data_IF_454191093769
#
_entry.id   IF_454191093769
#
_cell.length_a   1.000
_cell.length_b   1.000
_cell.length_c   1.000
_cell.angle_alpha   90.00
_cell.angle_beta   90.00
_cell.angle_gamma   90.00
#
_symmetry.space_group_name_H-M   'P 1'
#
loop_
_entity.id
_entity.type
_entity.pdbx_description
1 polymer ?
#
# COMPACT_ATOMS: atom_id res chain seq x y z
N UNK A 1 -6.81 -19.11 -5.62
CA UNK A 1 -5.48 -18.18 -4.93
C UNK A 1 -5.84 -16.83 -4.90
N UNK A 2 -5.43 -16.36 -3.76
CA UNK A 2 -5.82 -15.29 -3.88
C UNK A 2 -5.25 -14.28 -4.89
N UNK A 3 -6.12 -13.18 -5.32
CA UNK A 3 -5.44 -12.53 -5.89
C UNK A 3 -4.58 -11.30 -5.67
N UNK A 4 -3.70 -10.07 -5.77
CA UNK A 4 -3.21 -8.61 -5.72
C UNK A 4 -4.47 -8.09 -5.20
N UNK A 5 -5.42 -7.93 -5.85
CA UNK A 5 -6.59 -6.81 -5.92
C UNK A 5 -7.12 -7.24 -4.31
N UNK A 6 -6.88 -8.30 -4.23
CA UNK A 6 -7.79 -8.60 -2.55
C UNK A 6 -7.07 -8.03 -1.42
N UNK A 7 -7.63 -7.68 -0.51
CA UNK A 7 -7.13 -6.67 0.89
C UNK A 7 -6.38 -7.77 1.65
N UNK A 8 -6.55 -9.23 1.69
CA UNK A 8 -5.75 -10.12 2.49
C UNK A 8 -4.46 -10.57 1.54
N UNK A 9 -4.31 -10.25 0.32
CA UNK A 9 -3.19 -10.49 -0.28
C UNK A 9 -2.14 -10.89 0.23
N UNK A 10 -1.33 -11.93 0.61
CA UNK A 10 0.01 -11.92 0.79
C UNK A 10 0.89 -13.12 -0.50
N UNK A 11 2.06 -13.10 0.06
CA UNK A 11 2.86 -13.86 -0.88
C UNK A 11 4.70 -13.94 -0.32
N UNK A 12 5.12 -15.32 -0.65
CA UNK A 12 6.37 -15.43 -0.28
C UNK A 12 6.92 -15.96 -1.23
N UNK A 13 8.34 -15.59 -0.92
CA UNK A 13 9.49 -16.14 -2.26
C UNK A 13 10.65 -16.62 -1.12
N UNK A 14 10.63 -18.13 -2.02
CA UNK A 14 12.13 -18.56 -1.86
C UNK A 14 13.08 -18.42 -2.59
N UNK A 15 13.68 -17.31 -3.56
CA UNK A 15 15.05 -16.65 -4.27
C UNK A 15 14.33 -15.25 -4.39
N UNK A 16 15.53 -14.94 -4.22
CA UNK A 16 15.77 -13.28 -4.09
C UNK A 16 15.54 -12.77 -5.41
N UNK A 17 15.91 -13.53 -6.48
CA UNK A 17 15.54 -12.45 -8.12
C UNK A 17 13.70 -13.15 -7.96
N UNK A 18 13.25 -14.11 -7.44
CA UNK A 18 11.74 -14.41 -7.53
C UNK A 18 11.20 -12.87 -6.97
N UNK A 19 12.02 -12.68 -5.83
CA UNK A 19 11.43 -11.34 -5.06
C UNK A 19 11.27 -9.56 -5.38
N UNK A 20 12.68 -10.32 -6.24
CA UNK A 20 13.22 -8.73 -6.87
C UNK A 20 12.08 -8.69 -8.14
N UNK A 21 11.91 -9.71 -9.02
CA UNK A 21 10.85 -9.71 -10.30
C UNK A 21 9.39 -9.14 -9.85
N UNK A 22 9.38 -9.97 -8.77
CA UNK A 22 7.69 -9.36 -8.25
C UNK A 22 8.03 -7.52 -7.92
N UNK A 23 8.50 -7.26 -7.01
CA UNK A 23 8.66 -5.68 -6.81
C UNK A 23 9.38 -4.96 -8.16
N UNK A 24 9.81 -5.42 -9.16
CA UNK A 24 10.30 -4.55 -10.18
C UNK A 24 8.52 -4.75 -10.98
N UNK A 25 7.74 -5.52 -11.23
CA UNK A 25 6.36 -5.79 -11.83
C UNK A 25 5.70 -4.67 -11.13
N UNK A 26 5.43 -4.87 -9.52
CA UNK A 26 4.74 -4.31 -9.05
C UNK A 26 4.91 -2.53 -8.87
N UNK A 27 6.12 -2.11 -9.36
CA UNK A 27 6.55 -0.99 -9.37
C UNK A 27 5.93 -0.43 -10.73
N UNK A 28 6.59 -1.21 -12.07
CA UNK A 28 5.69 -0.81 -13.24
C UNK A 28 4.29 -0.58 -13.60
N UNK A 29 3.69 -1.67 -12.36
CA UNK A 29 2.04 -1.30 -13.08
C UNK A 29 1.98 -0.59 -12.07
N UNK A 30 2.26 -0.18 -10.99
CA UNK A 30 1.64 0.88 -9.89
C UNK A 30 1.63 2.37 -10.34
N UNK A 31 0.51 2.99 -10.02
CA UNK A 31 0.53 4.24 -10.68
C UNK A 31 0.38 5.35 -9.39
N UNK A 32 1.05 6.94 -9.72
CA UNK A 32 1.12 7.47 -8.84
C UNK A 32 0.23 8.86 -9.30
N UNK A 33 -0.80 9.15 -8.08
CA UNK A 33 -1.50 10.13 -9.05
C UNK A 33 -1.34 11.01 -8.10
N UNK A 34 -1.19 12.48 -9.05
CA UNK A 34 -1.21 13.60 -7.69
C UNK A 34 -2.04 14.74 -7.78
N UNK A 35 -2.87 14.85 -6.96
CA UNK A 35 -3.88 16.00 -6.85
C UNK A 35 -3.98 16.95 -5.93
N UNK A 36 -5.09 17.58 -5.55
CA UNK A 36 -5.10 18.16 -4.21
C UNK A 36 -6.58 17.45 -3.12
N UNK A 37 -5.95 17.52 -1.92
CA UNK A 37 -6.55 16.94 -1.14
C UNK A 37 -8.39 17.30 -1.19
N UNK A 38 -8.69 18.32 -1.37
CA UNK A 38 -10.42 19.07 -1.46
C UNK A 38 -10.90 18.66 -2.77
N UNK A 39 -10.23 17.69 -3.58
CA UNK A 39 -10.53 16.89 -4.82
C UNK A 39 -10.64 15.98 -5.05
N UNK A 40 -10.14 15.22 -3.54
CA UNK A 40 -10.91 13.88 -3.46
C UNK A 40 -12.10 13.69 -2.87
N UNK A 41 -12.87 12.85 -3.32
CA UNK A 41 -14.49 12.64 -2.91
C UNK A 41 -14.55 11.21 -2.71
N UNK A 42 -15.24 10.39 -1.87
CA UNK A 42 -15.20 9.28 -1.04
C UNK A 42 -16.72 9.09 -1.32
N UNK A 43 -16.96 7.74 -2.04
CA UNK A 43 -18.42 7.30 -2.38
C UNK A 43 -18.58 5.99 -1.24
N UNK A 44 -19.69 5.44 -0.74
CA UNK A 44 -19.85 4.30 0.03
C UNK A 44 -19.81 3.14 -1.18
N UNK A 45 -19.09 2.27 -0.68
CA UNK A 45 -19.29 0.48 -1.71
C UNK A 45 -19.62 -0.50 -0.88
N UNK A 46 -20.79 -0.41 -1.38
CA UNK A 46 -21.08 -1.73 -0.66
C UNK A 46 -22.15 -2.35 -1.14
N UNK A 47 -22.99 -3.15 -1.24
CA UNK A 47 -23.96 -4.28 -1.97
C UNK A 47 -25.39 -3.44 -2.25
N UNK A 48 -25.44 -2.60 -1.37
CA UNK A 48 -26.79 -1.38 -0.86
C UNK A 48 -26.63 -0.09 -1.43
N UNK A 49 -25.07 0.05 -2.07
CA UNK A 49 -24.83 1.22 -2.48
C UNK A 49 -25.41 1.38 -4.15
N UNK A 50 -25.82 2.63 -4.95
CA UNK A 50 -25.92 2.20 -6.05
C UNK A 50 -24.63 2.38 -7.00
N UNK A 51 -23.70 2.75 -6.68
CA UNK A 51 -21.97 2.48 -7.29
C UNK A 51 -21.69 1.03 -7.24
N UNK A 52 -22.02 0.18 -6.09
CA UNK A 52 -22.15 -1.42 -6.88
C UNK A 52 -22.51 -2.17 -7.87
N UNK A 53 -23.56 -1.71 -7.96
CA UNK A 53 -24.36 -1.95 -9.33
C UNK A 53 -23.66 -1.30 -10.81
N UNK A 54 -22.94 -0.65 -10.86
CA UNK A 54 -22.58 0.45 -11.45
C UNK A 54 -21.31 0.00 -12.35
N UNK A 55 -20.87 -0.92 -12.75
CA UNK A 55 -19.64 -1.14 -13.17
C UNK A 55 -18.66 -0.31 -14.30
N UNK A 56 -19.48 0.49 -15.25
CA UNK A 56 -19.35 1.31 -16.17
C UNK A 56 -18.85 3.15 -15.36
N UNK A 57 -19.01 2.90 -14.23
CA UNK A 57 -18.17 4.02 -13.18
C UNK A 57 -17.22 4.04 -12.95
N UNK A 58 -16.26 2.91 -12.54
CA UNK A 58 -15.29 2.66 -12.21
C UNK A 58 -14.15 2.60 -13.55
N UNK A 59 -13.02 3.01 -13.18
CA UNK A 59 -11.51 3.24 -14.29
C UNK A 59 -11.80 2.05 -15.22
N UNK A 60 -11.48 2.26 -16.08
CA UNK A 60 -11.00 0.68 -16.91
C UNK A 60 -9.67 -0.44 -16.65
N UNK A 61 -10.16 -1.54 -16.58
CA UNK A 61 -9.57 -2.33 -15.85
C UNK A 61 -9.84 -3.16 -14.10
N UNK A 62 -10.42 -1.93 -13.89
CA UNK A 62 -11.21 -2.38 -12.39
C UNK A 62 -11.70 -3.53 -12.59
N UNK A 63 -11.92 -4.88 -11.76
CA UNK A 63 -12.59 -6.11 -11.92
C UNK A 63 -13.32 -5.98 -11.11
N UNK A 64 -14.64 -6.71 -11.23
CA UNK A 64 -15.41 -7.14 -10.68
C UNK A 64 -15.40 -7.47 -8.79
N UNK A 65 -13.86 -8.44 -8.82
CA UNK A 65 -13.73 -9.20 -8.06
C UNK A 65 -13.13 -8.20 -7.03
N UNK A 66 -11.96 -6.86 -7.48
CA UNK A 66 -11.63 -5.93 -6.74
C UNK A 66 -12.78 -5.35 -5.94
N UNK A 67 -13.56 -4.41 -6.76
CA UNK A 67 -15.33 -4.20 -6.49
C UNK A 67 -16.07 -4.94 -4.95
N UNK A 68 -16.34 -6.42 -5.62
CA UNK A 68 -16.85 -7.48 -4.34
C UNK A 68 -16.06 -7.00 -3.40
N UNK A 69 -14.61 -7.64 -2.95
CA UNK A 69 -13.31 -7.55 -2.12
C UNK A 69 -13.35 -6.32 -1.37
N UNK A 70 -13.58 -5.00 -1.98
CA UNK A 70 -13.44 -3.94 -1.17
C UNK A 70 -15.25 -3.47 -0.48
N UNK A 71 -15.87 -3.65 -1.04
CA UNK A 71 -17.48 -3.65 -0.83
C UNK A 71 -17.71 -4.95 0.45
N UNK A 72 -16.74 -5.63 0.20
CA UNK A 72 -16.71 -6.87 1.98
C UNK A 72 -15.61 -6.56 2.76
N UNK A 73 -14.89 -5.30 2.72
CA UNK A 73 -13.75 -5.03 3.47
C UNK A 73 -13.84 -3.32 4.17
N UNK A 74 -13.11 -2.63 3.60
CA UNK A 74 -13.49 -1.38 3.67
C UNK A 74 -14.41 -0.26 3.54
N UNK A 75 -15.41 -0.98 2.39
CA UNK A 75 -16.47 -0.23 1.48
C UNK A 75 -16.25 1.08 1.22
N UNK A 76 -15.25 1.38 0.65
CA UNK A 76 -15.61 3.17 0.04
C UNK A 76 -14.57 3.10 -1.20
N UNK A 77 -15.15 3.80 -2.12
CA UNK A 77 -14.48 3.97 -3.39
C UNK A 77 -13.83 5.72 -3.30
N UNK A 78 -13.01 5.96 -4.03
CA UNK A 78 -12.69 7.33 -4.42
C UNK A 78 -12.57 7.83 -6.08
N UNK A 79 -13.27 9.06 -5.78
CA UNK A 79 -13.31 9.31 -7.28
C UNK A 79 -11.82 9.90 -8.05
N UNK A 80 -11.44 9.71 -9.13
CA UNK A 80 -10.22 9.87 -9.52
C UNK A 80 -10.18 10.48 -10.85
N UNK A 81 -9.72 11.59 -11.37
CA UNK A 81 -10.16 11.74 -12.79
C UNK A 81 -11.47 11.34 -13.79
N UNK A 82 -12.75 11.68 -12.36
CA UNK A 82 -13.88 11.40 -13.36
C UNK A 82 -14.18 9.80 -13.46
N UNK A 83 -13.81 9.08 -12.85
CA UNK A 83 -13.65 7.34 -12.51
C UNK A 83 -13.92 6.85 -11.13
N UNK A 84 -14.03 5.72 -10.77
CA UNK A 84 -14.08 5.40 -9.34
C UNK A 84 -13.24 4.40 -9.67
N UNK A 85 -12.35 4.39 -8.22
CA UNK A 85 -11.17 3.58 -8.11
C UNK A 85 -11.84 2.56 -6.59
N UNK A 86 -11.77 1.37 -6.18
CA UNK A 86 -11.85 0.95 -4.85
C UNK A 86 -10.61 1.11 -3.80
N UNK A 87 -11.53 1.87 -2.54
CA UNK A 87 -10.35 1.92 -2.24
C UNK A 87 -9.94 0.69 -0.82
N UNK A 88 -8.34 0.08 -1.03
CA UNK A 88 -7.75 -1.04 -0.26
C UNK A 88 -7.55 -0.25 1.33
N UNK A 89 -8.02 -1.74 2.53
CA UNK A 89 -8.17 -1.21 3.63
C UNK A 89 -6.64 -0.19 4.70
N UNK A 90 -5.89 -0.79 3.44
CA UNK A 90 -4.63 -0.07 4.07
C UNK A 90 -4.18 1.32 3.82
N UNK A 91 -4.86 1.68 3.02
CA UNK A 91 -4.91 3.32 2.50
C UNK A 91 -5.52 4.12 3.75
N UNK A 92 -6.71 3.89 4.69
CA UNK A 92 -7.47 4.30 5.47
C UNK A 92 -6.88 5.40 6.43
N UNK A 93 -5.91 4.59 6.92
CA UNK A 93 -5.07 5.52 8.17
C UNK A 93 -4.39 6.71 7.62
N UNK A 94 -4.03 6.50 6.38
CA UNK A 94 -3.31 7.55 5.22
C UNK A 94 -4.44 8.55 4.81
N UNK A 95 -5.66 7.96 4.47
CA UNK A 95 -6.87 9.40 4.03
C UNK A 95 -7.01 9.58 5.43
N UNK A 96 -7.36 9.46 6.52
CA UNK A 96 -7.75 9.48 8.05
C UNK A 96 -6.41 10.91 7.89
N UNK A 97 -5.28 10.91 8.01
CA UNK A 97 -4.17 11.69 8.22
C UNK A 97 -4.20 12.89 6.47
N UNK A 98 -4.83 12.47 5.74
CA UNK A 98 -5.45 13.52 4.72
C UNK A 98 -6.53 14.72 5.42
N UNK A 99 -8.03 13.82 5.83
CA UNK A 99 -8.77 14.22 6.45
C UNK A 99 -8.16 14.80 7.88
N UNK A 100 -7.50 14.77 8.53
CA UNK A 100 -6.87 15.64 9.76
C UNK A 100 -7.72 15.12 10.52
N UNK A 101 -8.27 13.50 11.14
CA UNK A 101 -9.47 13.26 11.68
C UNK A 101 -8.93 12.13 12.48
N UNK A 102 -8.99 11.45 13.60
CA UNK A 102 -8.94 10.46 14.49
C UNK A 102 -9.86 9.92 15.22
N UNK A 103 -9.78 9.12 15.53
CA UNK A 103 -10.41 8.20 16.66
C UNK A 103 -11.13 7.00 16.49
N UNK A 104 -11.25 6.46 17.39
CA UNK A 104 -11.79 5.16 18.06
C UNK A 104 -13.58 4.53 17.35
N UNK A 105 -14.10 5.65 16.98
CA UNK A 105 -15.71 5.66 16.54
C UNK A 105 -15.55 5.71 15.08
N UNK A 106 -15.08 6.11 14.13
CA UNK A 106 -15.03 6.05 13.07
C UNK A 106 -14.83 5.09 12.41
N UNK A 107 -14.20 3.82 12.68
CA UNK A 107 -14.55 2.68 12.11
C UNK A 107 -15.77 1.74 12.84
N UNK A 108 -16.44 2.23 13.16
CA UNK A 108 -17.73 2.19 13.82
C UNK A 108 -18.85 2.76 12.98
N UNK A 109 -18.66 3.84 12.18
CA UNK A 109 -19.55 4.32 10.99
C UNK A 109 -19.88 3.55 10.59
N UNK A 110 -21.54 3.57 10.05
CA UNK A 110 -22.29 3.26 8.45
C UNK A 110 -21.36 4.10 7.39
N UNK A 111 -20.53 3.26 6.36
CA UNK A 111 -20.11 3.39 5.25
C UNK A 111 -20.32 4.97 4.41
N UNK A 112 -22.01 4.93 4.33
CA UNK A 112 -22.69 6.06 4.16
C UNK A 112 -21.93 7.11 4.89
N UNK A 113 -22.08 7.46 6.30
CA UNK A 113 -21.59 8.10 7.36
C UNK A 113 -20.03 8.25 7.38
N UNK A 114 -19.05 7.45 7.30
CA UNK A 114 -17.92 7.49 7.14
C UNK A 114 -17.55 8.26 5.94
N UNK A 115 -18.19 7.89 5.08
CA UNK A 115 -17.82 8.53 3.19
C UNK A 115 -18.26 10.26 3.31
N UNK A 116 -19.54 10.44 4.32
CA UNK A 116 -19.75 11.73 4.40
C UNK A 116 -18.79 12.65 4.55
N UNK A 117 -18.57 12.09 6.55
CA UNK A 117 -17.32 12.54 7.41
C UNK A 117 -16.18 12.97 6.49
N UNK A 118 -15.62 11.40 5.88
CA UNK A 118 -14.59 11.84 5.11
C UNK A 118 -14.16 13.28 4.45
N UNK A 119 -15.44 12.98 3.61
CA UNK A 119 -15.33 14.62 2.18
C UNK A 119 -15.47 15.72 2.84
N UNK A 120 -16.45 15.64 4.06
CA UNK A 120 -16.92 17.14 4.90
C UNK A 120 -14.91 17.67 5.49
N UNK A 121 -14.00 16.37 6.16
CA UNK A 121 -13.33 16.92 6.25
C UNK A 121 -11.79 17.24 5.58
N UNK A 122 -12.00 16.45 3.82
CA UNK A 122 -11.10 16.68 2.97
C UNK A 122 -11.26 17.95 2.26
N UNK A 123 -12.62 18.31 2.45
CA UNK A 123 -13.11 20.12 1.63
C UNK A 123 -12.08 20.94 2.16
N UNK A 124 -12.13 20.97 3.83
CA UNK A 124 -11.00 21.92 4.05
C UNK A 124 -9.82 22.04 3.64
N UNK A 125 -9.17 21.05 3.06
CA UNK A 125 -7.70 21.01 2.52
C UNK A 125 -7.43 21.20 1.45
N UNK A 126 -7.18 22.33 0.86
CA UNK A 126 -6.23 22.63 -0.59
C UNK A 126 -4.61 22.36 -0.44
N UNK A 127 -3.82 21.36 0.19
CA UNK A 127 -2.72 20.78 0.32
C UNK A 127 -2.78 19.66 -1.06
N UNK A 128 -1.40 19.69 -1.00
CA UNK A 128 -0.93 18.50 -2.46
C UNK A 128 -1.14 17.02 -1.40
N UNK A 129 -1.79 16.06 -2.30
CA UNK A 129 -1.86 14.32 -2.23
C UNK A 129 -0.75 13.68 -3.28
N UNK A 130 -0.52 12.71 -2.71
CA UNK A 130 0.56 11.81 -3.85
C UNK A 130 -0.58 10.43 -3.36
N UNK A 131 -1.29 9.81 -4.54
CA UNK A 131 -2.20 8.96 -4.51
C UNK A 131 -1.51 7.16 -4.95
N UNK A 132 -1.49 6.71 -4.51
CA UNK A 132 -0.62 5.10 -4.72
C UNK A 132 -2.20 4.31 -5.27
N UNK A 133 -2.29 4.12 -6.58
CA UNK A 133 -3.30 3.10 -7.29
C UNK A 133 -1.89 1.99 -7.86
N UNK A 134 -2.30 0.85 -6.76
CA UNK A 134 -1.99 -0.31 -7.18
C UNK A 134 -2.90 -1.81 -6.96
N UNK A 135 -2.97 -2.59 -7.96
CA UNK A 135 -3.31 -4.00 -8.14
C UNK A 135 -4.90 -3.48 -7.94
N UNK A 136 -5.47 -2.65 -8.68
CA UNK A 136 -6.74 -2.04 -9.03
C UNK A 136 -7.21 -0.90 -8.31
N UNK A 137 -6.83 -1.01 -7.05
CA UNK A 137 -7.23 0.08 -5.76
C UNK A 137 -6.32 1.51 -4.86
N UNK A 138 -7.02 2.21 -4.91
CA UNK A 138 -6.41 3.37 -4.01
C UNK A 138 -5.67 2.31 -2.38
N UNK A 139 -4.17 2.28 -3.01
CA UNK A 139 -3.85 1.91 -1.74
C UNK A 139 -2.56 2.49 -0.50
N UNK A 140 -3.08 4.02 -0.57
CA UNK A 140 -2.33 5.25 -0.20
C UNK A 140 -2.77 6.63 -0.44
N UNK A 141 -2.84 7.67 0.35
CA UNK A 141 -2.93 8.45 -0.17
C UNK A 141 -1.65 9.32 1.02
N UNK A 142 -0.57 9.78 0.36
CA UNK A 142 0.44 10.11 0.82
C UNK A 142 0.37 11.46 0.34
N UNK A 143 1.36 12.53 1.61
CA UNK A 143 1.69 13.84 1.36
C UNK A 143 2.01 14.36 0.09
N UNK A 144 1.38 15.54 -0.46
CA UNK A 144 2.09 15.77 -2.16
C UNK A 144 2.86 16.23 -2.09
N UNK A 145 4.07 16.90 -0.81
CA UNK A 145 4.62 17.76 -0.87
C UNK A 145 6.30 17.13 -1.38
N UNK A 146 7.02 17.64 -2.14
CA UNK A 146 7.58 17.06 -3.01
C UNK A 146 8.97 17.00 -1.93
N UNK A 147 8.90 17.91 -1.42
CA UNK A 147 9.87 18.24 -0.23
C UNK A 147 10.27 16.70 0.90
N UNK A 148 9.16 16.03 1.56
CA UNK A 148 8.66 15.28 2.28
C UNK A 148 8.14 14.22 1.81
N UNK A 149 7.98 13.79 0.75
CA UNK A 149 8.08 12.32 0.13
C UNK A 149 8.74 12.78 -1.01
N UNK A 150 9.46 11.27 -1.21
CA UNK A 150 10.08 10.81 -2.55
C UNK A 150 9.74 9.16 -2.75
N UNK A 151 9.26 8.85 -3.51
CA UNK A 151 8.86 7.29 -4.12
C UNK A 151 10.55 6.53 -4.08
N UNK A 152 10.90 5.65 -3.19
CA UNK A 152 11.21 4.69 -2.80
C UNK A 152 11.05 3.34 -3.63
N UNK A 153 11.46 3.19 -5.24
CA UNK A 153 11.48 1.49 -5.39
C UNK A 153 11.80 0.02 -4.72
N UNK A 154 11.07 -0.64 -4.41
CA UNK A 154 11.46 -1.42 -3.55
C UNK A 154 12.82 -2.34 -4.22
N UNK A 155 12.58 -2.76 -5.78
CA UNK A 155 13.34 -3.48 -6.04
C UNK A 155 14.80 -2.46 -6.17
N UNK A 156 14.66 -1.32 -6.30
CA UNK A 156 15.59 -0.43 -6.48
C UNK A 156 16.89 -0.35 -4.80
N UNK A 157 16.07 -0.30 -3.63
CA UNK A 157 16.79 -0.88 -2.48
C UNK A 157 17.05 -2.30 -2.38
N UNK A 158 16.13 -2.90 -2.81
CA UNK A 158 16.75 -4.61 -2.87
C UNK A 158 18.11 -4.60 -3.51
N UNK A 159 17.79 -4.05 -4.45
CA UNK A 159 19.52 -3.85 -5.44
C UNK A 159 21.05 -3.27 -4.37
N UNK A 160 20.25 -2.67 -3.67
CA UNK A 160 21.83 -1.38 -3.00
C UNK A 160 21.72 -2.14 -1.81
N UNK A 161 20.67 -2.76 -1.21
CA UNK A 161 21.35 -3.80 -0.29
C UNK A 161 21.55 -5.36 -0.15
N UNK A 162 21.37 -5.93 -1.23
CA UNK A 162 21.91 -7.11 -1.66
C UNK A 162 23.58 -6.40 -2.17
N UNK A 163 23.90 -5.91 -3.10
CA UNK A 163 25.39 -5.28 -3.19
C UNK A 163 25.74 -5.07 -1.49
N UNK A 164 25.26 -4.48 -1.01
CA UNK A 164 26.01 -4.01 0.73
C UNK A 164 26.46 -5.17 1.20
N UNK A 165 25.46 -6.10 1.46
CA UNK A 165 25.60 -7.29 1.94
C UNK A 165 26.65 -8.30 1.42
N UNK A 166 27.27 -8.61 -0.05
CA UNK A 166 27.95 -8.97 -0.70
C UNK A 166 28.92 -8.06 -0.28
N UNK A 167 29.22 -7.35 -0.33
CA UNK A 167 30.82 -6.57 0.05
C UNK A 167 30.95 -5.97 1.30
N UNK A 168 29.98 -6.34 2.60
CA UNK A 168 30.55 -6.36 3.92
C UNK A 168 30.44 -7.76 4.40
N UNK A 169 29.57 -8.45 4.32
CA UNK A 169 29.39 -9.97 4.64
C UNK A 169 29.36 -11.13 3.31
N UNK A 170 30.41 -11.09 2.66
CA UNK A 170 31.07 -12.34 1.97
C UNK A 170 30.01 -13.27 2.03
N UNK A 171 29.33 -14.52 1.28
CA UNK A 171 28.93 -15.66 1.74
C UNK A 171 27.40 -15.69 2.08
N UNK A 172 27.10 -14.13 2.14
CA UNK A 172 25.34 -13.93 2.53
C UNK A 172 24.24 -14.86 1.50
N UNK A 173 23.70 -15.64 2.44
CA UNK A 173 22.63 -16.39 1.56
C UNK A 173 21.50 -15.97 2.05
N UNK A 174 20.60 -15.50 1.06
CA UNK A 174 19.11 -15.39 0.90
C UNK A 174 17.69 -16.44 1.55
N UNK A 175 17.61 -16.64 2.99
CA UNK A 175 16.40 -17.40 3.32
C UNK A 175 14.90 -17.29 2.63
N UNK A 176 14.49 -16.40 2.59
CA UNK A 176 13.01 -16.33 2.02
C UNK A 176 12.69 -14.70 2.42
N UNK A 177 11.80 -14.13 1.42
CA UNK A 177 10.88 -13.11 1.82
C UNK A 177 9.30 -12.78 1.94
N UNK A 178 8.88 -12.39 2.13
CA UNK A 178 7.52 -12.21 2.30
C UNK A 178 7.51 -10.65 1.61
N UNK A 179 5.36 -10.49 1.07
CA UNK A 179 5.15 -9.21 0.99
C UNK A 179 3.38 -9.51 0.87
N UNK A 180 3.26 -8.55 1.78
CA UNK A 180 1.41 -8.53 1.99
C UNK A 180 1.64 -6.49 1.56
N UNK A 181 0.34 -5.96 1.85
CA UNK A 181 0.13 -4.68 0.97
C UNK A 181 0.47 -3.61 1.90
N UNK A 182 0.96 -3.88 3.14
CA UNK A 182 1.42 -3.19 4.21
C UNK A 182 3.26 -3.07 4.06
N UNK A 183 3.67 -4.60 4.09
CA UNK A 183 4.61 -4.86 4.61
C UNK A 183 5.86 -5.48 3.09
N UNK A 184 6.94 -5.16 3.11
CA UNK A 184 8.05 -6.26 2.58
C UNK A 184 8.89 -6.48 3.34
N UNK A 185 9.68 -7.44 3.86
CA UNK A 185 10.64 -8.30 4.25
C UNK A 185 11.10 -9.51 3.53
N UNK A 186 12.68 -9.28 4.05
CA UNK A 186 13.49 -10.15 3.47
C UNK A 186 14.87 -10.38 4.60
N UNK A 187 14.85 -11.45 4.74
CA UNK A 187 15.83 -12.30 5.38
C UNK A 187 16.93 -13.20 4.64
N UNK A 188 18.27 -12.70 5.35
CA UNK A 188 19.48 -13.32 4.91
C UNK A 188 20.43 -14.27 6.05
N UNK A 189 21.48 -15.33 5.73
CA UNK A 189 21.92 -16.05 6.84
C UNK A 189 23.43 -15.40 6.73
N UNK A 190 24.44 -15.17 7.05
CA UNK A 190 25.61 -14.37 7.07
C UNK A 190 26.52 -15.45 7.71
N UNK A 191 26.96 -16.32 7.32
CA UNK A 191 28.12 -17.75 7.36
C UNK A 191 29.18 -16.60 8.46
N UNK A 192 29.41 -17.71 9.41
CA UNK A 192 30.99 -16.95 9.97
C UNK A 192 30.63 -16.16 10.96
N UNK A 193 29.61 -14.96 11.01
CA UNK A 193 29.45 -13.92 11.53
C UNK A 193 28.99 -14.24 12.91
N UNK A 194 28.59 -15.51 13.51
CA UNK A 194 27.79 -16.13 14.55
C UNK A 194 29.11 -16.11 16.15
N UNK A 195 30.39 -16.49 15.19
CA UNK A 195 31.09 -16.05 16.60
C UNK A 195 32.31 -14.71 16.64
N UNK A 196 31.72 -13.87 15.79
CA UNK A 196 32.51 -12.71 15.83
C UNK A 196 31.16 -11.90 16.74
N UNK A 197 30.11 -12.09 16.35
CA UNK A 197 29.18 -11.71 17.22
C UNK A 197 29.13 -11.86 18.48
N UNK A 198 28.79 -12.93 19.07
CA UNK A 198 29.09 -13.53 20.14
C UNK A 198 30.96 -13.24 20.88
N UNK A 199 31.31 -13.19 20.34
CA UNK A 199 33.00 -12.66 21.05
C UNK A 199 32.69 -11.03 21.30
N UNK A 200 32.13 -10.13 20.34
CA UNK A 200 32.05 -9.34 20.22
C UNK A 200 30.82 -8.93 21.82
N UNK A 201 29.81 -9.65 21.65
CA UNK A 201 28.99 -9.47 23.09
C UNK A 201 29.55 -9.94 24.15
N UNK A 202 30.39 -10.97 24.39
CA UNK A 202 31.39 -11.24 25.29
C UNK A 202 32.23 -10.56 26.27
N UNK A 203 32.57 -9.40 24.98
CA UNK A 203 33.30 -8.16 25.66
C UNK A 203 32.36 -6.76 26.11
N UNK A 204 30.88 -6.85 25.83
CA UNK A 204 30.42 -6.20 26.65
C UNK A 204 29.77 -6.33 28.15
N UNK A 205 29.99 -7.49 28.10
CA UNK A 205 29.08 -8.40 29.48
C UNK A 205 30.97 -8.42 30.78
#
# INVERSE_FOLDING_TARGET
>A
MLQPCQDNYSTTFASYEGMRRYHEKESLESRWHRCRVNELHIEPLDKASPLYGTPSAFAAGISAESVEDTAENLGLAMRVDGSYYPVRSTAYKSLLDRAKISGSALPKLSRQRLASVLNDCLELYSSETLLLIRDEKISAAHSGDSMDYSVLPIDELLKVLTKKLDDRFPGSMFQGGYRDHSLSSASWTMPGQKEDLLGAYAKLL
#
